data_IF_811762558865
#
_entry.id   IF_811762558865
#
_cell.length_a   1.000
_cell.length_b   1.000
_cell.length_c   1.000
_cell.angle_alpha   90.00
_cell.angle_beta   90.00
_cell.angle_gamma   90.00
#
_symmetry.space_group_name_H-M   'P 1'
#
loop_
_entity.id
_entity.type
_entity.pdbx_description
1 polymer ?
#
# COMPACT_ATOMS: atom_id res chain seq x y z
N UNK A 1 5.35 -19.86 -7.01
CA UNK A 1 6.19 -18.74 -7.14
C UNK A 1 5.59 -17.44 -6.55
N UNK A 2 6.21 -17.25 -5.10
CA UNK A 2 5.64 -16.58 -4.22
C UNK A 2 5.54 -14.74 -4.43
N UNK A 3 4.92 -14.18 -4.03
CA UNK A 3 3.91 -13.32 -5.20
C UNK A 3 3.83 -11.99 -3.84
N UNK A 4 3.70 -10.85 -3.98
CA UNK A 4 3.29 -9.64 -3.39
C UNK A 4 2.92 -8.94 -4.20
N UNK A 5 1.08 -8.73 -3.24
CA UNK A 5 0.63 -8.20 -3.55
C UNK A 5 0.38 -7.22 -2.60
N UNK A 6 0.17 -6.09 -3.77
CA UNK A 6 -0.18 -4.20 -3.11
C UNK A 6 -2.10 -4.22 -3.67
N UNK A 7 -2.73 -4.32 -2.02
CA UNK A 7 -4.31 -4.33 -2.35
C UNK A 7 -4.43 -2.88 -2.37
N UNK A 8 -5.06 -2.10 -2.95
CA UNK A 8 -5.45 -0.76 -2.81
C UNK A 8 -6.76 -1.07 -2.37
N UNK A 9 -8.39 -0.74 -1.88
CA UNK A 9 -8.99 -0.87 -1.05
C UNK A 9 -9.85 1.05 -1.29
N UNK A 10 -10.81 1.21 -2.01
CA UNK A 10 -11.42 2.29 -1.91
C UNK A 10 -12.65 2.25 -0.83
N UNK A 11 -12.21 3.18 0.09
CA UNK A 11 -13.28 3.44 1.60
C UNK A 11 -14.04 4.87 1.42
N UNK A 12 -13.42 5.37 1.40
CA UNK A 12 -14.80 7.11 1.00
C UNK A 12 -14.42 7.90 0.02
N UNK A 13 -15.06 8.49 -0.18
CA UNK A 13 -15.01 9.91 -1.29
C UNK A 13 -16.01 11.02 -0.72
N UNK A 14 -15.73 11.80 -0.56
CA UNK A 14 -16.32 13.20 -0.73
C UNK A 14 -15.91 14.30 -1.17
N UNK A 15 -16.96 15.15 -1.65
CA UNK A 15 -16.74 16.62 -2.27
C UNK A 15 -16.97 17.33 -0.57
N UNK A 16 -15.80 17.99 -0.58
CA UNK A 16 -16.14 19.81 0.19
C UNK A 16 -15.60 20.54 -0.42
N UNK A 17 -15.77 21.71 0.11
CA UNK A 17 -16.01 23.41 0.00
C UNK A 17 -14.28 23.06 -0.45
N UNK A 18 -13.45 22.32 -0.42
CA UNK A 18 -11.89 22.71 -0.50
C UNK A 18 -11.59 21.49 -1.34
N UNK A 19 -12.65 20.56 -2.09
CA UNK A 19 -12.23 19.96 -2.78
C UNK A 19 -12.30 18.31 -2.52
N UNK A 20 -12.04 17.29 -3.30
CA UNK A 20 -12.81 16.24 -3.37
C UNK A 20 -11.48 15.17 -3.02
N UNK A 21 -11.95 14.32 -1.36
CA UNK A 21 -11.61 14.11 -0.71
C UNK A 21 -11.61 12.21 -0.58
N UNK A 22 -10.55 11.87 -0.86
CA UNK A 22 -10.37 10.34 -1.12
C UNK A 22 -9.61 9.52 0.00
N UNK A 23 -10.50 8.33 0.79
CA UNK A 23 -9.62 7.42 1.91
C UNK A 23 -9.28 5.81 0.93
N UNK A 24 -8.06 5.64 1.18
CA UNK A 24 -7.77 4.79 0.52
C UNK A 24 -7.57 3.72 1.58
N UNK A 25 -7.31 2.40 1.95
CA UNK A 25 -6.65 1.22 2.56
C UNK A 25 -6.14 1.00 1.40
N UNK A 26 -4.47 0.77 2.41
CA UNK A 26 -3.58 0.34 1.45
C UNK A 26 -2.92 -1.19 2.16
N UNK A 27 -2.95 -2.48 1.41
CA UNK A 27 -2.52 -3.64 2.23
C UNK A 27 -1.55 -4.47 1.79
N UNK A 28 -0.17 -4.65 2.23
CA UNK A 28 0.53 -5.49 1.47
C UNK A 28 -0.03 -6.72 1.91
N UNK A 29 0.52 -8.40 0.98
CA UNK A 29 0.46 -9.82 1.39
C UNK A 29 1.25 -10.46 1.03
N UNK A 30 1.40 -11.54 1.03
CA UNK A 30 2.01 -12.66 0.30
C UNK A 30 0.92 -13.40 -0.25
N UNK A 31 1.38 -14.05 -1.58
CA UNK A 31 0.20 -15.04 -2.09
C UNK A 31 1.45 -16.23 -2.73
N UNK A 32 0.87 -17.33 -3.12
CA UNK A 32 1.31 -18.54 -3.81
C UNK A 32 2.67 -18.76 -3.18
N UNK A 33 2.67 -18.67 -2.12
CA UNK A 33 4.30 -19.14 -1.00
C UNK A 33 4.61 -20.47 -1.26
N UNK A 34 5.57 -21.17 -1.11
CA UNK A 34 6.14 -22.31 -1.49
C UNK A 34 5.48 -23.30 -0.17
N UNK A 35 5.12 -24.79 -0.06
CA UNK A 35 5.56 -25.26 1.52
C UNK A 35 6.55 -24.72 2.14
N UNK A 36 6.63 -25.11 3.33
CA UNK A 36 8.04 -24.51 4.43
C UNK A 36 9.17 -25.69 3.72
N UNK A 37 9.12 -26.78 3.63
CA UNK A 37 10.09 -27.96 2.95
C UNK A 37 10.97 -27.36 1.80
N UNK A 38 10.25 -26.81 0.88
CA UNK A 38 10.82 -26.23 -0.38
C UNK A 38 10.88 -24.54 -0.26
N UNK A 39 10.91 -23.77 0.43
CA UNK A 39 11.19 -22.11 0.88
C UNK A 39 12.63 -22.17 -0.25
N UNK A 40 12.17 -21.65 -1.32
CA UNK A 40 13.03 -20.75 -1.84
C UNK A 40 14.07 -19.76 -2.18
N UNK A 41 14.56 -19.36 -2.87
CA UNK A 41 15.45 -17.50 -3.43
C UNK A 41 13.88 -16.63 -3.34
N UNK A 42 12.96 -17.41 -4.15
CA UNK A 42 11.49 -16.32 -4.58
C UNK A 42 11.30 -15.99 -3.27
N UNK A 43 10.58 -17.22 -2.12
CA UNK A 43 10.09 -16.68 -1.39
C UNK A 43 10.41 -15.66 -0.27
N UNK A 44 11.96 -16.16 -0.27
CA UNK A 44 12.92 -15.43 0.67
C UNK A 44 13.02 -13.57 0.28
N UNK A 45 12.79 -13.50 -1.34
CA UNK A 45 13.07 -12.17 -1.88
C UNK A 45 11.54 -11.62 -1.70
N UNK A 46 10.21 -12.72 -1.95
CA UNK A 46 8.81 -11.72 -2.18
C UNK A 46 8.63 -11.34 -0.20
N UNK A 47 8.94 -12.09 0.43
CA UNK A 47 9.51 -11.45 2.25
C UNK A 47 10.32 -10.14 2.70
N UNK A 48 10.85 -10.13 1.48
CA UNK A 48 11.76 -8.93 2.08
C UNK A 48 11.05 -7.81 1.12
N UNK A 49 10.46 -7.82 0.11
CA UNK A 49 10.02 -6.90 -0.56
C UNK A 49 8.47 -6.22 0.32
N UNK A 50 7.67 -7.18 0.84
CA UNK A 50 6.77 -7.33 1.76
C UNK A 50 7.01 -6.31 2.86
N UNK A 51 7.82 -6.60 3.11
CA UNK A 51 9.10 -6.18 4.21
C UNK A 51 8.81 -4.83 4.02
N UNK A 52 9.31 -4.44 3.27
CA UNK A 52 9.31 -2.88 2.40
C UNK A 52 8.50 -2.16 1.79
N UNK A 53 7.19 -2.50 1.96
CA UNK A 53 5.89 -2.28 1.44
C UNK A 53 5.78 -1.09 2.25
N UNK A 54 5.91 -0.39 3.91
CA UNK A 54 5.23 0.85 3.84
C UNK A 54 6.31 1.98 3.23
N UNK A 55 7.79 1.46 2.83
CA UNK A 55 8.51 2.58 2.12
C UNK A 55 8.28 2.74 0.37
N UNK A 56 7.72 1.70 0.31
CA UNK A 56 7.45 1.41 -1.62
C UNK A 56 6.08 2.25 -1.57
N UNK A 57 5.27 2.13 -0.67
CA UNK A 57 3.68 3.08 -0.84
C UNK A 57 3.46 4.95 -0.55
N UNK A 58 4.86 4.95 0.24
CA UNK A 58 5.47 6.26 0.57
C UNK A 58 5.82 6.52 -1.20
N UNK A 59 6.88 6.21 -1.26
CA UNK A 59 7.41 6.59 -2.50
C UNK A 59 6.30 6.64 -3.65
N UNK A 60 5.74 5.89 -3.58
CA UNK A 60 4.42 5.52 -4.76
C UNK A 60 3.82 7.30 -4.24
N UNK A 61 3.24 7.45 -3.37
CA UNK A 61 2.69 8.62 -2.74
C UNK A 61 3.17 9.61 -3.43
N UNK A 62 4.77 9.75 -3.11
CA UNK A 62 5.53 11.02 -3.05
C UNK A 62 5.56 11.47 -4.59
N UNK A 63 6.01 10.07 -5.32
CA UNK A 63 5.48 10.11 -6.98
C UNK A 63 4.11 10.74 -7.72
N UNK A 64 3.32 10.35 -6.78
CA UNK A 64 1.85 10.79 -7.36
C UNK A 64 1.33 12.24 -7.22
N UNK A 65 1.67 12.64 -6.00
CA UNK A 65 1.97 14.25 -5.72
C UNK A 65 2.64 15.02 -6.59
N UNK A 66 3.40 14.53 -7.21
CA UNK A 66 4.77 15.53 -8.05
C UNK A 66 4.07 15.17 -9.36
N UNK A 67 3.48 13.84 -9.54
CA UNK A 67 2.69 13.98 -11.12
C UNK A 67 1.13 15.46 -11.29
N UNK A 68 0.50 14.85 -10.10
CA UNK A 68 -0.29 16.15 -9.68
C UNK A 68 0.06 17.36 -9.75
N UNK A 69 0.72 17.52 -9.41
CA UNK A 69 1.41 18.97 -9.25
C UNK A 69 1.94 19.54 -10.70
N UNK A 70 2.65 18.79 -11.30
CA UNK A 70 3.02 18.84 -12.89
C UNK A 70 1.67 19.14 -13.54
N UNK A 71 0.54 18.46 -13.53
CA UNK A 71 -1.05 18.72 -14.10
C UNK A 71 -1.46 20.02 -13.68
N UNK A 72 -1.06 20.77 -12.72
CA UNK A 72 -1.35 21.89 -12.34
C UNK A 72 -2.76 21.60 -11.30
N UNK A 73 -2.44 20.40 -10.91
CA UNK A 73 -3.35 19.85 -9.44
C UNK A 73 -2.81 20.12 -8.83
N UNK A 74 -3.35 20.88 -7.63
CA UNK A 74 -2.97 20.93 -5.67
C UNK A 74 -3.56 19.88 -4.84
N UNK A 75 -2.84 19.08 -4.27
CA UNK A 75 -3.27 17.61 -3.88
C UNK A 75 -2.02 17.37 -2.45
N UNK A 76 -2.90 16.81 -1.65
CA UNK A 76 -2.23 16.70 -0.27
C UNK A 76 -2.40 15.27 0.31
N UNK A 77 -1.63 14.37 0.81
CA UNK A 77 -1.69 13.04 0.78
C UNK A 77 -1.15 12.50 2.34
N UNK A 78 -1.84 12.21 3.28
CA UNK A 78 -0.64 11.33 4.45
C UNK A 78 -1.37 10.00 4.11
N UNK A 79 -0.29 9.52 4.88
CA UNK A 79 -0.08 8.16 4.98
C UNK A 79 -0.16 7.49 6.86
N UNK A 80 -1.35 7.32 6.85
CA UNK A 80 -1.76 7.08 8.58
C UNK A 80 -1.76 5.09 8.68
N UNK A 81 -0.26 5.11 9.78
CA UNK A 81 -1.01 3.54 9.98
C UNK A 81 -2.07 2.92 10.77
N UNK A 82 -2.89 1.98 9.99
CA UNK A 82 -3.52 0.93 10.49
C UNK A 82 -3.49 0.75 11.75
N UNK A 83 -4.33 1.28 13.17
CA UNK A 83 -3.79 0.23 14.34
C UNK A 83 -4.44 -0.54 14.12
N UNK A 84 -3.38 -1.99 14.33
CA UNK A 84 -3.47 -3.06 14.04
C UNK A 84 -4.17 -3.66 14.98
N UNK A 85 -5.86 -3.62 15.51
CA UNK A 85 -6.61 -3.97 16.59
C UNK A 85 -6.89 -5.78 16.34
N UNK A 86 -5.43 -6.14 16.83
CA UNK A 86 -6.06 -7.60 17.68
C UNK A 86 -6.96 -7.93 17.51
N UNK A 87 -7.95 -8.62 16.67
CA UNK A 87 -8.55 -9.67 16.74
C UNK A 87 -8.14 -10.68 17.53
N UNK A 88 -8.42 -10.27 19.43
CA UNK A 88 -8.41 -11.80 20.23
C UNK A 88 -9.06 -12.25 19.62
N UNK A 89 -8.26 -14.05 19.23
CA UNK A 89 -8.87 -15.20 19.23
C UNK A 89 -9.47 -15.31 20.10
#
# INVERSE_FOLDING_TARGET
MAKVIFEFTWLESSDSCNGRREVLDAKACLADISPTENTGPHDLLANIVLTMAPEIIKKAKDEMLTTMKKVGMEAECDLVPRPVNVVKH
#
